data_IF_910117007833
#
_entry.id   IF_910117007833
#
_cell.length_a   1.000
_cell.length_b   1.000
_cell.length_c   1.000
_cell.angle_alpha   90.00
_cell.angle_beta   90.00
_cell.angle_gamma   90.00
#
_symmetry.space_group_name_H-M   'P 1'
#
loop_
_entity.id
_entity.type
_entity.pdbx_description
1 polymer ?
#
# COMPACT_ATOMS: atom_id res chain seq x y z
N UNK A 1 -2.96 -10.10 9.14
CA UNK A 1 -2.43 -8.47 9.31
C UNK A 1 -2.53 -7.93 10.58
N UNK A 2 -1.34 -7.37 10.77
CA UNK A 2 -1.70 -6.23 12.03
C UNK A 2 -2.33 -4.84 11.19
N UNK A 3 -3.94 -5.10 12.36
CA UNK A 3 -4.52 -3.79 12.18
C UNK A 3 -3.12 -2.34 12.44
N UNK A 4 -2.64 -2.61 13.47
CA UNK A 4 -2.25 -1.50 13.75
C UNK A 4 -0.87 -0.97 12.93
N UNK A 5 -0.06 -1.90 12.29
CA UNK A 5 0.68 -1.10 10.77
C UNK A 5 0.03 -0.47 10.21
N UNK A 6 -1.04 -1.20 9.78
CA UNK A 6 -2.06 -0.50 8.45
C UNK A 6 -2.70 0.68 9.31
N UNK A 7 -2.53 0.92 10.30
CA UNK A 7 -3.39 1.81 10.68
C UNK A 7 -1.99 3.46 10.97
N UNK A 8 -1.02 2.99 11.38
CA UNK A 8 0.13 3.63 11.25
C UNK A 8 0.41 4.10 10.00
N UNK A 9 0.70 3.67 8.88
CA UNK A 9 0.71 3.78 7.37
C UNK A 9 -0.09 4.34 6.66
N UNK A 10 -1.78 4.14 7.02
CA UNK A 10 -2.58 5.00 6.88
C UNK A 10 -2.63 6.65 6.70
N UNK A 11 -2.40 6.49 8.37
CA UNK A 11 -2.08 8.04 8.74
C UNK A 11 -1.08 8.63 8.15
N UNK A 12 0.19 7.78 7.77
CA UNK A 12 1.30 8.67 7.03
C UNK A 12 1.25 9.08 5.72
N UNK A 13 0.39 8.02 5.14
CA UNK A 13 -0.30 8.27 3.90
C UNK A 13 -1.19 9.51 4.56
N UNK A 14 -2.12 9.58 4.62
CA UNK A 14 -3.39 11.01 4.69
C UNK A 14 -2.38 12.20 5.09
N UNK A 15 -1.27 12.18 5.73
CA UNK A 15 0.02 13.14 6.37
C UNK A 15 0.14 13.61 4.98
N UNK A 16 0.43 12.87 4.31
CA UNK A 16 1.24 13.32 2.59
C UNK A 16 -0.09 13.84 1.96
N UNK A 17 -1.21 13.24 1.48
CA UNK A 17 -2.13 13.62 0.93
C UNK A 17 -3.14 15.42 1.69
N UNK A 18 -3.02 15.18 3.11
CA UNK A 18 -3.16 16.86 3.80
C UNK A 18 -2.02 17.59 3.13
N UNK A 19 -0.84 17.13 3.39
CA UNK A 19 0.37 17.77 2.79
C UNK A 19 -0.42 19.07 1.21
N UNK A 20 -0.70 17.79 0.57
CA UNK A 20 -0.89 18.17 -1.11
C UNK A 20 -1.95 19.62 -1.14
N UNK A 21 -3.06 18.91 -0.35
CA UNK A 21 -4.03 20.00 0.34
C UNK A 21 -3.67 21.29 0.50
N UNK A 22 -2.81 21.55 1.94
CA UNK A 22 -2.28 22.74 2.43
C UNK A 22 -1.63 23.35 1.48
N UNK A 23 -0.51 22.64 0.74
CA UNK A 23 -0.03 23.17 -0.42
C UNK A 23 -0.76 24.43 -1.55
N UNK A 24 -1.78 23.32 -1.70
CA UNK A 24 -2.83 23.90 -2.61
C UNK A 24 -3.61 24.79 -2.31
N UNK A 25 -3.95 25.02 -1.03
CA UNK A 25 -4.36 26.35 -0.04
C UNK A 25 -3.75 27.83 -0.16
N UNK A 26 -2.41 27.26 -0.44
CA UNK A 26 -1.29 27.65 0.17
C UNK A 26 -0.58 28.54 -1.25
N UNK A 27 -0.79 27.75 -2.61
CA UNK A 27 -0.02 28.31 -3.57
C UNK A 27 -1.35 28.65 -4.62
N UNK A 28 -2.25 28.07 -4.56
CA UNK A 28 -3.42 27.66 -6.05
C UNK A 28 -4.25 28.35 -5.75
N UNK A 29 -4.64 28.65 -4.67
CA UNK A 29 -6.34 28.82 -4.61
C UNK A 29 -5.86 30.79 -3.91
N UNK A 30 -5.22 31.17 -4.19
CA UNK A 30 -4.63 32.86 -3.67
C UNK A 30 -4.61 33.70 -5.07
N UNK A 31 -4.76 32.81 -5.76
CA UNK A 31 -4.16 32.95 -7.36
C UNK A 31 -5.15 32.96 -8.60
N UNK A 32 -6.57 31.71 -8.20
CA UNK A 32 -7.82 31.83 -8.56
C UNK A 32 -8.43 32.95 -8.41
N UNK A 33 -8.67 33.46 -9.77
CA UNK A 33 -9.74 34.95 -10.20
C UNK A 33 -8.84 36.27 -10.25
N UNK A 34 -7.33 36.13 -10.41
CA UNK A 34 -6.67 37.25 -10.54
C UNK A 34 -6.28 37.23 -12.45
N UNK A 35 -6.75 38.47 -12.91
CA UNK A 35 -6.13 38.20 -14.51
C UNK A 35 -4.87 37.81 -14.56
N UNK A 36 -4.42 36.59 -14.59
CA UNK A 36 -3.04 36.38 -15.41
C UNK A 36 -3.46 35.62 -16.11
N UNK A 37 -2.39 35.54 -17.44
CA UNK A 37 -2.79 34.79 -18.85
C UNK A 37 -2.04 33.54 -18.51
N UNK A 38 -2.28 32.51 -19.87
CA UNK A 38 -2.04 31.29 -19.51
C UNK A 38 -0.25 30.34 -18.97
N UNK A 39 0.71 31.65 -18.82
CA UNK A 39 1.71 31.09 -18.41
C UNK A 39 2.07 31.21 -17.21
N UNK A 40 1.11 31.99 -16.25
CA UNK A 40 0.97 32.01 -15.08
C UNK A 40 0.00 30.69 -14.30
N UNK A 41 -0.52 29.63 -15.06
CA UNK A 41 -0.88 28.75 -14.41
C UNK A 41 0.57 27.34 -14.74
N UNK A 42 1.05 27.78 -15.66
CA UNK A 42 2.51 26.55 -15.83
C UNK A 42 3.38 27.33 -14.77
N UNK A 43 3.50 28.42 -14.65
CA UNK A 43 4.20 28.43 -13.23
C UNK A 43 4.13 28.47 -11.94
N UNK A 44 3.16 28.45 -11.67
CA UNK A 44 2.46 27.77 -10.73
C UNK A 44 2.38 26.50 -10.03
N UNK A 45 1.94 25.84 -11.00
CA UNK A 45 2.13 24.07 -11.36
C UNK A 45 3.24 23.92 -11.03
N UNK A 46 4.12 24.28 -11.99
CA UNK A 46 5.57 23.75 -11.41
C UNK A 46 6.07 24.44 -10.07
N UNK A 47 5.69 25.21 -9.59
CA UNK A 47 6.08 25.13 -8.34
C UNK A 47 5.83 24.39 -7.00
N UNK A 48 4.50 23.83 -7.16
CA UNK A 48 3.23 23.39 -6.50
C UNK A 48 4.03 21.66 -6.57
N UNK A 49 4.46 21.47 -8.42
CA UNK A 49 5.06 19.96 -8.29
C UNK A 49 6.53 19.84 -7.80
N UNK A 50 7.13 20.86 -7.29
CA UNK A 50 8.29 21.12 -7.01
C UNK A 50 8.41 20.17 -5.57
N UNK A 51 7.54 21.71 -5.23
CA UNK A 51 7.35 21.21 -3.63
C UNK A 51 6.70 20.27 -3.03
N UNK A 52 5.87 19.55 -4.01
CA UNK A 52 5.40 18.00 -3.21
C UNK A 52 6.29 16.81 -3.29
N UNK A 53 7.07 17.33 -4.98
CA UNK A 53 8.09 15.93 -5.13
C UNK A 53 9.32 16.26 -3.93
N UNK A 54 9.84 16.91 -3.58
CA UNK A 54 10.66 17.80 -2.51
C UNK A 54 10.26 16.80 -1.15
N UNK A 55 9.53 16.92 -0.54
CA UNK A 55 8.61 16.35 0.59
C UNK A 55 8.41 14.96 0.52
N UNK A 56 7.60 14.28 -0.76
CA UNK A 56 7.59 12.92 -0.64
C UNK A 56 9.00 12.08 -1.28
N UNK A 57 9.93 12.85 -2.15
CA UNK A 57 10.89 11.88 -1.97
C UNK A 57 11.99 11.85 -0.84
N UNK A 58 11.84 13.25 0.32
CA UNK A 58 12.51 12.40 1.86
C UNK A 58 11.78 11.65 2.15
N UNK A 59 10.37 11.73 2.30
CA UNK A 59 9.76 10.83 3.02
C UNK A 59 9.42 9.58 2.51
N UNK A 60 9.23 9.27 1.04
CA UNK A 60 9.30 7.94 0.82
C UNK A 60 9.71 6.87 1.24
N UNK A 61 11.23 6.56 1.20
CA UNK A 61 11.87 5.67 1.27
C UNK A 61 11.90 5.59 3.00
N UNK A 62 12.18 5.99 3.98
CA UNK A 62 12.17 5.90 4.98
C UNK A 62 10.77 5.27 5.45
N UNK A 63 9.92 5.58 4.84
CA UNK A 63 8.32 5.21 5.20
C UNK A 63 8.05 3.84 4.53
N UNK A 64 8.64 3.58 3.46
CA UNK A 64 8.38 2.15 3.09
C UNK A 64 9.46 1.24 3.71
N UNK A 65 10.23 1.87 3.85
CA UNK A 65 11.55 0.95 4.38
C UNK A 65 11.11 0.40 5.67
N UNK A 66 10.66 1.24 6.26
CA UNK A 66 10.16 0.84 8.33
C UNK A 66 8.80 0.09 7.74
N UNK A 67 8.00 0.10 7.01
CA UNK A 67 6.44 -0.64 7.08
C UNK A 67 6.87 -1.87 6.49
N UNK A 68 7.84 -2.32 5.43
CA UNK A 68 8.14 -3.26 4.93
C UNK A 68 8.99 -4.27 5.80
N UNK A 69 9.94 -3.59 6.38
CA UNK A 69 10.86 -4.21 7.97
C UNK A 69 9.82 -4.42 9.13
N UNK A 70 9.19 -3.61 8.99
CA UNK A 70 7.90 -4.20 10.17
C UNK A 70 6.91 -5.37 9.91
N UNK A 71 6.84 -5.29 9.09
CA UNK A 71 5.72 -6.20 8.07
C UNK A 71 6.41 -7.68 8.22
N UNK A 72 8.06 -7.39 7.58
CA UNK A 72 8.78 -9.02 8.08
C UNK A 72 8.34 -9.35 9.23
N UNK A 73 8.81 -8.39 10.49
CA UNK A 73 8.82 -8.67 11.71
C UNK A 73 7.58 -9.44 12.36
N UNK A 74 6.44 -9.02 11.84
CA UNK A 74 4.99 -9.46 12.02
C UNK A 74 5.00 -10.99 11.26
N UNK A 75 5.45 -11.06 10.15
CA UNK A 75 5.36 -12.33 9.53
C UNK A 75 6.24 -13.49 10.32
N UNK A 76 6.80 -12.94 10.64
CA UNK A 76 8.28 -13.73 11.28
C UNK A 76 7.66 -14.14 12.91
N UNK A 77 7.11 -13.32 13.36
CA UNK A 77 6.47 -13.48 14.89
C UNK A 77 5.29 -14.14 14.48
N UNK A 78 4.33 -14.28 13.50
CA UNK A 78 3.12 -15.41 13.35
C UNK A 78 3.79 -16.70 12.59
N UNK A 79 5.13 -17.36 12.40
CA UNK A 79 5.56 -18.13 12.01
C UNK A 79 5.99 -18.91 12.79
N UNK A 80 6.67 -18.49 13.77
CA UNK A 80 7.21 -18.55 15.46
C UNK A 80 5.96 -18.81 16.74
N UNK A 81 4.77 -18.82 16.08
CA UNK A 81 3.41 -18.36 16.88
C UNK A 81 3.36 -19.97 16.75
N UNK A 82 2.95 -19.98 15.29
CA UNK A 82 2.58 -21.04 14.76
C UNK A 82 3.23 -22.43 14.35
N UNK A 83 4.41 -22.31 14.22
CA UNK A 83 5.65 -23.93 14.42
C UNK A 83 5.25 -23.88 15.91
N UNK A 84 5.37 -22.91 16.90
CA UNK A 84 5.61 -23.52 17.91
C UNK A 84 3.96 -24.27 18.63
N UNK A 85 3.23 -23.92 18.83
CA UNK A 85 2.00 -24.37 18.45
C UNK A 85 1.90 -25.88 17.81
N UNK A 86 2.10 -25.59 16.72
CA UNK A 86 1.67 -27.09 15.91
C UNK A 86 3.31 -28.00 16.17
N UNK A 87 4.31 -28.22 16.14
CA UNK A 87 5.43 -28.58 16.09
C UNK A 87 5.93 -28.53 17.50
N UNK A 88 5.79 -27.87 18.08
CA UNK A 88 6.50 -27.57 19.91
C UNK A 88 7.95 -26.55 19.73
N UNK A 89 8.26 -26.15 18.49
CA UNK A 89 9.40 -25.45 18.03
C UNK A 89 9.17 -24.47 17.34
N UNK A 90 10.23 -23.39 17.49
CA UNK A 90 10.38 -22.20 16.71
C UNK A 90 11.09 -22.43 15.55
N UNK A 91 10.99 -22.25 14.32
CA UNK A 91 11.78 -22.38 13.24
C UNK A 91 12.50 -21.10 12.45
N UNK A 92 12.24 -20.31 13.01
CA UNK A 92 12.64 -18.65 12.87
C UNK A 92 14.30 -18.55 12.82
N UNK A 93 14.67 -18.97 13.71
CA UNK A 93 16.37 -19.46 14.03
C UNK A 93 16.78 -19.77 12.51
N UNK A 94 16.18 -20.42 11.95
CA UNK A 94 16.40 -20.83 10.44
C UNK A 94 16.30 -20.29 9.30
N UNK A 95 15.93 -18.91 9.53
CA UNK A 95 15.57 -17.58 8.51
C UNK A 95 16.66 -17.35 8.70
N UNK A 96 17.54 -16.90 7.20
CA UNK A 96 18.01 -15.62 7.03
C UNK A 96 17.75 -14.82 6.28
N UNK A 97 18.46 -13.40 6.79
CA UNK A 97 17.88 -12.38 6.02
C UNK A 97 17.96 -12.39 4.65
N UNK A 98 19.16 -12.88 4.03
CA UNK A 98 19.60 -12.98 2.15
C UNK A 98 18.22 -14.01 1.64
N UNK A 99 17.40 -14.95 2.40
CA UNK A 99 16.19 -15.54 1.81
C UNK A 99 15.21 -14.73 1.46
N UNK A 100 15.54 -13.57 1.81
CA UNK A 100 13.92 -12.86 1.16
C UNK A 100 14.35 -11.26 1.10
N UNK A 101 15.73 -11.05 0.61
CA UNK A 101 16.07 -9.52 0.62
C UNK A 101 15.36 -8.83 -0.75
N UNK A 102 15.78 -9.80 -1.67
CA UNK A 102 14.79 -9.33 -3.05
C UNK A 102 13.85 -8.92 -3.25
N UNK A 103 12.62 -9.55 -1.87
CA UNK A 103 11.36 -9.68 -2.00
C UNK A 103 11.28 -8.15 -0.90
N UNK A 104 11.77 -8.24 -0.21
CA UNK A 104 11.80 -7.41 0.79
C UNK A 104 11.97 -5.58 -0.16
N UNK A 105 13.31 -5.74 -0.94
CA UNK A 105 13.80 -4.39 -1.74
C UNK A 105 12.67 -4.29 -2.69
N UNK A 106 12.05 -5.48 -3.27
CA UNK A 106 11.23 -5.26 -4.48
C UNK A 106 10.01 -4.35 -3.49
N UNK A 107 9.20 -4.73 -2.73
CA UNK A 107 8.48 -4.54 -1.95
C UNK A 107 8.64 -2.98 -1.40
N UNK A 108 9.67 -2.25 -0.78
CA UNK A 108 10.33 -0.81 -0.83
C UNK A 108 10.12 -0.23 -1.94
N UNK A 109 10.80 -0.95 -3.07
CA UNK A 109 10.61 -0.03 -4.21
C UNK A 109 9.29 0.08 -4.51
N UNK A 110 8.20 -0.91 -4.58
CA UNK A 110 7.16 -0.50 -4.73
C UNK A 110 6.19 0.41 -4.47
N UNK A 111 6.50 0.44 -2.55
CA UNK A 111 5.83 1.26 -2.06
C UNK A 111 6.49 2.67 -2.28
N UNK A 112 7.57 2.77 -2.13
CA UNK A 112 8.10 4.48 -2.52
C UNK A 112 7.41 4.90 -4.03
N UNK A 113 7.35 4.18 -5.36
CA UNK A 113 6.31 4.52 -5.98
C UNK A 113 5.02 4.96 -5.49
N UNK A 114 4.13 3.87 -4.83
CA UNK A 114 2.92 4.10 -5.04
C UNK A 114 2.53 5.58 -3.82
N UNK A 115 3.49 5.63 -2.79
CA UNK A 115 3.49 6.75 -2.46
C UNK A 115 3.88 8.20 -2.87
N UNK A 116 5.07 8.35 -4.03
CA UNK A 116 5.35 9.11 -4.65
C UNK A 116 4.23 9.43 -5.78
N UNK A 117 2.91 8.94 -6.15
CA UNK A 117 1.97 8.42 -7.13
C UNK A 117 1.12 9.59 -6.21
N UNK A 118 0.79 9.58 -4.99
CA UNK A 118 -0.42 10.27 -4.49
C UNK A 118 0.00 11.83 -5.05
N UNK A 119 1.04 12.51 -4.31
CA UNK A 119 1.35 14.06 -4.73
C UNK A 119 0.77 13.89 -6.41
N UNK A 120 1.76 13.25 -7.17
CA UNK A 120 1.93 13.20 -8.76
C UNK A 120 0.51 12.99 -9.76
N UNK A 121 -0.45 12.28 -8.97
CA UNK A 121 -1.76 12.44 -9.74
C UNK A 121 -2.44 13.29 -8.89
N UNK A 122 -2.22 13.88 -7.50
CA UNK A 122 -3.27 14.79 -7.11
C UNK A 122 -2.24 16.27 -7.57
N UNK A 123 -1.77 16.96 -8.14
CA UNK A 123 -1.12 18.30 -9.09
C UNK A 123 -2.01 18.00 -10.45
N UNK A 124 -1.11 15.99 -10.80
CA UNK A 124 -2.25 16.72 -13.05
C UNK A 124 -3.86 16.64 -12.80
N UNK A 125 -4.10 16.38 -11.41
CA UNK A 125 -6.11 16.37 -11.26
C UNK A 125 -6.57 17.81 -11.39
N UNK A 126 -5.41 18.33 -10.39
CA UNK A 126 -5.38 19.56 -9.74
C UNK A 126 -5.54 20.86 -10.78
N UNK A 127 -4.69 20.40 -11.45
CA UNK A 127 -4.00 21.09 -13.10
C UNK A 127 -5.28 21.45 -14.25
N UNK A 128 -5.73 19.91 -14.10
CA UNK A 128 -6.61 19.77 -15.19
C UNK A 128 -8.09 20.33 -14.95
N UNK A 129 -8.25 20.43 -13.33
CA UNK A 129 -9.33 20.98 -12.72
C UNK A 129 -9.51 22.84 -13.17
N UNK A 130 -8.39 23.35 -12.98
CA UNK A 130 -8.27 24.50 -12.99
C UNK A 130 -8.42 25.02 -14.25
N UNK A 131 -7.38 24.70 -15.40
CA UNK A 131 -7.72 24.49 -16.69
C UNK A 131 -8.76 24.52 -17.22
N UNK A 132 -9.64 23.73 -16.73
CA UNK A 132 -11.10 23.42 -17.32
C UNK A 132 -12.23 24.73 -16.91
N UNK A 133 -11.45 25.05 -15.63
CA UNK A 133 -12.54 26.06 -14.60
C UNK A 133 -12.12 27.56 -15.89
N UNK A 134 -11.07 27.48 -16.06
CA UNK A 134 -10.68 28.83 -16.78
C UNK A 134 -11.36 28.94 -18.21
N UNK A 135 -11.25 27.61 -19.08
CA UNK A 135 -11.82 27.55 -20.47
C UNK A 135 -13.02 27.79 -20.36
N UNK A 136 -13.90 27.24 -19.58
CA UNK A 136 -15.58 27.31 -19.24
C UNK A 136 -16.12 28.22 -18.73
N UNK A 137 -15.22 29.14 -17.77
CA UNK A 137 -16.25 30.27 -17.00
C UNK A 137 -16.78 29.87 -15.75
N UNK A 138 -16.26 28.65 -15.59
CA UNK A 138 -16.55 27.92 -13.96
C UNK A 138 -16.56 28.92 -12.53
N UNK A 139 -17.48 28.93 -12.12
CA UNK A 139 -17.43 29.85 -10.98
C UNK A 139 -16.30 29.68 -9.70
N UNK A 140 -15.58 30.80 -9.05
CA UNK A 140 -14.64 30.02 -7.95
C UNK A 140 -15.44 29.12 -6.63
N UNK A 141 -16.84 29.20 -6.79
CA UNK A 141 -17.59 28.80 -5.81
C UNK A 141 -17.45 26.93 -6.20
N UNK A 142 -17.52 27.30 -7.68
CA UNK A 142 -17.44 25.37 -7.94
C UNK A 142 -16.52 24.87 -8.10
N UNK A 143 -15.44 25.64 -8.65
CA UNK A 143 -13.94 25.06 -8.50
C UNK A 143 -13.51 24.41 -7.31
N UNK A 144 -13.59 25.40 -6.12
CA UNK A 144 -13.43 25.15 -4.74
C UNK A 144 -14.25 24.09 -4.25
N UNK A 145 -15.32 23.75 -5.02
CA UNK A 145 -15.70 22.23 -4.27
C UNK A 145 -15.48 21.32 -4.93
N UNK A 146 -14.99 21.30 -6.20
CA UNK A 146 -14.16 20.41 -7.11
C UNK A 146 -13.21 20.29 -6.81
N UNK A 147 -12.08 20.99 -6.18
CA UNK A 147 -10.64 21.01 -5.22
C UNK A 147 -10.41 20.40 -4.02
N UNK A 148 -12.02 20.83 -3.26
CA UNK A 148 -12.39 20.02 -2.32
C UNK A 148 -12.58 18.17 -2.21
N UNK A 149 -13.44 17.91 -3.11
CA UNK A 149 -13.90 16.72 -3.92
C UNK A 149 -12.51 15.88 -3.94
N UNK A 150 -11.44 16.54 -5.02
CA UNK A 150 -9.94 15.64 -5.24
C UNK A 150 -9.29 15.64 -4.07
N UNK A 151 -9.24 16.52 -2.86
CA UNK A 151 -9.04 16.01 -1.68
C UNK A 151 -9.51 14.77 -1.38
N UNK A 152 -10.33 14.67 -1.22
CA UNK A 152 -11.53 13.68 -0.71
C UNK A 152 -11.22 12.28 -1.58
N UNK A 153 -10.92 11.92 -2.60
CA UNK A 153 -9.96 11.27 -3.36
C UNK A 153 -9.43 10.61 -3.05
N UNK A 154 -8.45 12.03 -3.21
CA UNK A 154 -6.95 11.53 -2.63
C UNK A 154 -6.76 11.10 -1.30
N UNK A 155 -7.48 11.36 0.00
CA UNK A 155 -7.61 10.70 1.09
C UNK A 155 -8.05 9.05 0.84
N UNK A 156 -9.02 9.09 -0.09
CA UNK A 156 -9.68 7.35 -0.15
C UNK A 156 -8.97 6.59 -1.24
N UNK A 157 -8.00 7.18 -1.86
CA UNK A 157 -6.67 6.20 -2.20
C UNK A 157 -5.56 5.70 -1.56
N UNK A 158 -5.18 7.09 -1.09
CA UNK A 158 -4.26 7.17 0.29
C UNK A 158 -4.55 5.46 1.51
N UNK A 159 -5.65 5.87 1.46
CA UNK A 159 -6.06 4.73 2.59
C UNK A 159 -6.14 3.10 1.82
N UNK A 160 -6.47 3.52 0.51
CA UNK A 160 -6.43 1.79 -0.29
C UNK A 160 -5.26 1.61 -0.58
N UNK A 161 -4.05 2.63 -0.90
CA UNK A 161 -3.10 2.20 -0.83
C UNK A 161 -2.16 1.10 0.51
N UNK A 162 -2.37 2.01 1.68
CA UNK A 162 -2.17 1.43 2.64
C UNK A 162 -2.92 0.47 2.73
N UNK A 163 -4.01 -0.35 3.13
CA UNK A 163 -4.66 -1.38 3.32
C UNK A 163 -4.29 -2.49 2.33
N UNK A 164 -4.42 -1.85 0.83
CA UNK A 164 -3.70 -3.12 -0.42
C UNK A 164 -2.34 -3.42 -0.04
N UNK A 165 -0.72 -2.72 0.22
CA UNK A 165 0.30 -2.91 0.27
C UNK A 165 0.33 -3.79 1.75
N UNK A 166 -0.55 -3.89 2.86
CA UNK A 166 -0.05 -4.44 4.00
C UNK A 166 -0.91 -6.02 3.42
N UNK A 167 -1.39 -6.26 2.83
CA UNK A 167 -1.50 -7.44 2.23
C UNK A 167 -1.09 -8.20 1.22
N UNK A 168 -0.25 -7.53 0.65
CA UNK A 168 0.71 -7.69 -0.47
C UNK A 168 1.79 -7.95 0.04
N UNK A 169 2.26 -7.27 0.65
CA UNK A 169 3.87 -6.98 1.59
C UNK A 169 3.66 -8.89 2.44
N UNK A 170 2.89 -8.90 2.80
CA UNK A 170 2.66 -10.17 4.22
C UNK A 170 2.79 -11.20 3.20
N UNK A 171 1.99 -11.40 2.38
CA UNK A 171 1.78 -12.69 1.45
C UNK A 171 3.01 -13.11 0.98
N UNK A 172 3.41 -11.65 0.52
CA UNK A 172 5.04 -12.05 -0.20
C UNK A 172 5.94 -12.17 0.14
N UNK A 173 6.37 -11.77 1.98
CA UNK A 173 7.06 -12.23 2.58
C UNK A 173 7.09 -13.54 3.70
N UNK A 174 5.76 -13.86 3.25
CA UNK A 174 5.15 -15.33 4.29
C UNK A 174 5.51 -16.41 3.04
N UNK A 175 5.30 -16.17 1.89
CA UNK A 175 5.44 -17.03 0.59
C UNK A 175 7.26 -17.43 0.59
N UNK A 176 7.85 -16.21 0.81
CA UNK A 176 9.33 -16.28 0.68
C UNK A 176 9.86 -17.15 1.38
N UNK A 177 9.18 -16.80 2.76
CA UNK A 177 9.64 -17.62 4.17
C UNK A 177 9.47 -19.38 4.07
N UNK A 178 8.19 -19.62 3.47
CA UNK A 178 7.61 -20.54 3.47
C UNK A 178 8.54 -21.40 2.00
N UNK A 179 8.46 -21.27 1.14
CA UNK A 179 9.45 -21.34 0.00
C UNK A 179 10.87 -22.02 0.25
N UNK A 180 11.80 -21.15 1.36
CA UNK A 180 13.21 -20.95 1.77
C UNK A 180 13.31 -22.14 2.96
N UNK A 181 12.11 -22.64 3.09
CA UNK A 181 12.33 -23.84 3.88
C UNK A 181 11.96 -25.14 3.18
N UNK A 182 11.57 -25.02 2.57
CA UNK A 182 11.33 -26.30 1.20
C UNK A 182 9.36 -26.40 1.61
N UNK A 183 8.87 -25.79 2.31
CA UNK A 183 7.21 -25.77 2.37
C UNK A 183 6.83 -25.40 1.16
N UNK A 184 6.31 -26.21 0.23
CA UNK A 184 6.12 -25.98 -1.12
C UNK A 184 4.64 -26.09 -1.41
N UNK A 185 3.19 -26.41 0.15
CA UNK A 185 2.01 -26.50 -0.11
C UNK A 185 1.49 -25.35 1.44
N UNK A 186 0.65 -24.72 0.99
CA UNK A 186 -0.49 -24.12 2.21
C UNK A 186 -2.05 -24.41 2.68
N UNK A 187 -2.36 -24.10 3.69
CA UNK A 187 -3.78 -24.06 3.91
C UNK A 187 -4.17 -22.75 4.08
N UNK A 188 -5.36 -22.29 3.26
CA UNK A 188 -5.76 -20.96 2.84
C UNK A 188 -6.54 -20.60 4.54
N UNK A 189 -5.93 -19.63 4.92
CA UNK A 189 -6.91 -18.89 6.35
C UNK A 189 -7.15 -17.83 6.04
N UNK A 190 -8.56 -17.19 5.77
CA UNK A 190 -9.05 -15.94 5.95
C UNK A 190 -9.24 -15.28 7.23
N UNK A 191 -9.45 -14.33 6.77
CA UNK A 191 -9.92 -12.91 7.86
C UNK A 191 -10.88 -13.41 8.62
N UNK A 192 -11.62 -13.95 8.63
CA UNK A 192 -13.08 -15.13 9.04
C UNK A 192 -13.88 -13.28 9.12
N UNK A 193 -14.24 -12.98 8.49
CA UNK A 193 -15.22 -11.65 8.33
C UNK A 193 -16.00 -11.52 7.47
N UNK A 194 -17.27 -10.48 7.68
CA UNK A 194 -18.02 -10.09 6.47
C UNK A 194 -17.64 -9.68 5.30
N UNK A 195 -16.10 -8.89 5.34
CA UNK A 195 -15.41 -8.41 3.87
C UNK A 195 -14.86 -9.30 3.44
N UNK A 196 -14.35 -10.69 3.88
CA UNK A 196 -13.82 -11.54 2.91
C UNK A 196 -14.76 -11.83 1.88
N UNK A 197 -13.98 -11.58 0.45
CA UNK A 197 -14.83 -12.40 -0.39
C UNK A 197 -15.41 -13.64 -0.43
N UNK A 198 -16.52 -13.92 -1.32
CA UNK A 198 -17.59 -15.33 -1.20
C UNK A 198 -16.45 -16.50 -1.91
N UNK A 199 -15.42 -16.18 -2.64
CA UNK A 199 -14.31 -16.90 -3.28
C UNK A 199 -13.05 -17.35 -2.20
N UNK A 200 -13.21 -16.31 -1.58
CA UNK A 200 -11.71 -16.92 -0.50
C UNK A 200 -12.65 -17.82 0.34
N UNK A 201 -13.48 -17.00 1.17
CA UNK A 201 -14.60 -18.13 1.59
C UNK A 201 -14.53 -19.85 1.39
N UNK A 202 -15.06 -19.77 0.26
CA UNK A 202 -15.30 -21.02 -0.12
C UNK A 202 -13.45 -21.49 -0.43
N UNK A 203 -12.29 -21.14 -0.12
CA UNK A 203 -11.03 -21.65 0.25
C UNK A 203 -10.80 -21.42 1.23
N UNK A 204 -11.60 -21.38 2.24
CA UNK A 204 -10.81 -21.45 3.78
C UNK A 204 -10.94 -23.16 3.97
N UNK A 205 -9.42 -22.59 4.95
CA UNK A 205 -9.18 -24.60 5.21
C UNK A 205 -8.90 -25.70 4.28
N UNK A 206 -8.73 -25.17 2.77
CA UNK A 206 -8.02 -26.20 1.86
C UNK A 206 -6.47 -25.63 1.49
N UNK A 207 -5.93 -26.52 0.92
CA UNK A 207 -4.57 -27.16 0.80
C UNK A 207 -4.39 -26.29 -0.75
N UNK A 208 -3.77 -25.62 -0.96
CA UNK A 208 -2.64 -25.42 -2.39
C UNK A 208 -1.75 -24.96 -2.27
N UNK A 209 -0.97 -25.37 -3.42
CA UNK A 209 0.51 -24.99 -3.94
C UNK A 209 1.32 -23.83 -4.12
N UNK A 210 2.38 -23.79 -3.86
CA UNK A 210 2.98 -22.16 -4.38
C UNK A 210 3.02 -21.70 -5.93
N UNK A 211 3.68 -23.46 -6.28
CA UNK A 211 3.57 -23.61 -7.51
C UNK A 211 2.06 -23.40 -8.87
N UNK A 212 1.29 -23.71 -8.26
CA UNK A 212 0.02 -23.86 -8.78
C UNK A 212 -1.07 -22.95 -8.58
N UNK A 213 -1.08 -21.44 -8.57
CA UNK A 213 -1.78 -20.57 -8.16
C UNK A 213 -3.55 -21.08 -8.35
N UNK A 214 -4.52 -21.03 -7.27
CA UNK A 214 -5.66 -20.77 -7.36
C UNK A 214 -6.00 -19.77 -8.28
N UNK A 215 -7.64 -19.92 -8.51
CA UNK A 215 -8.40 -18.82 -9.13
C UNK A 215 -8.12 -17.69 -8.37
N UNK A 216 -7.94 -16.50 -9.01
CA UNK A 216 -7.56 -14.90 -8.19
C UNK A 216 -6.12 -14.76 -7.72
N UNK A 217 -5.59 -16.21 -7.55
CA UNK A 217 -4.07 -15.72 -6.84
C UNK A 217 -3.84 -16.04 -5.52
N UNK A 218 -2.75 -16.25 -4.54
CA UNK A 218 -2.59 -16.40 -3.36
C UNK A 218 -2.84 -15.57 -2.39
N UNK A 219 -3.00 -15.90 -0.96
CA UNK A 219 -3.67 -14.79 0.32
C UNK A 219 -2.43 -13.53 -0.05
N UNK A 220 -3.16 -12.84 -0.12
CA UNK A 220 -2.78 -11.27 0.17
C UNK A 220 -2.33 -10.64 -1.62
N UNK A 221 -2.38 -11.55 -2.69
CA UNK A 221 -2.28 -10.82 -3.80
C UNK A 221 -3.77 -10.04 -4.36
N UNK A 222 -4.65 -10.57 -4.07
CA UNK A 222 -6.02 -9.67 -4.76
C UNK A 222 -5.57 -8.37 -3.80
N UNK A 223 -6.67 -7.15 -4.12
CA UNK A 223 -6.55 -5.86 -3.56
C UNK A 223 -7.32 -6.19 -2.62
N UNK A 224 -6.45 -5.33 -1.58
CA UNK A 224 -6.95 -5.27 -0.10
C UNK A 224 -7.13 -6.97 0.48
N UNK A 225 -6.77 -7.82 -0.11
CA UNK A 225 -7.01 -8.89 0.41
C UNK A 225 -6.05 -9.24 2.18
N UNK A 226 -6.72 -9.93 2.64
CA UNK A 226 -6.28 -10.21 4.45
C UNK A 226 -6.32 -11.65 5.03
N UNK A 227 -6.23 -12.32 4.12
CA UNK A 227 -6.59 -13.70 4.18
C UNK A 227 -4.29 -14.01 4.45
N UNK A 228 -4.58 -14.91 4.83
CA UNK A 228 -3.03 -15.58 5.13
C UNK A 228 -2.82 -17.16 4.66
N UNK A 229 -1.98 -17.61 3.84
CA UNK A 229 -1.59 -18.83 4.15
C UNK A 229 -0.66 -19.35 5.33
N UNK A 230 -1.21 -20.36 5.95
CA UNK A 230 -0.44 -21.23 6.88
C UNK A 230 0.31 -22.14 6.38
N UNK A 231 1.70 -22.08 6.48
CA UNK A 231 2.73 -23.46 6.25
C UNK A 231 2.00 -24.87 6.41
N UNK A 232 2.25 -25.51 5.17
CA UNK A 232 1.76 -27.32 5.61
C UNK A 232 3.08 -27.68 6.18
N UNK A 233 3.33 -28.30 7.40
CA UNK A 233 4.74 -28.78 7.62
C UNK A 233 4.65 -30.19 7.56
N UNK A 234 4.04 -30.76 7.22
CA UNK A 234 3.77 -32.09 6.25
C UNK A 234 5.03 -32.16 5.76
N UNK A 235 5.70 -31.31 4.69
CA UNK A 235 6.76 -31.24 3.28
C UNK A 235 7.56 -31.18 3.77
N UNK A 236 8.08 -30.83 5.06
CA UNK A 236 9.43 -30.39 5.76
C UNK A 236 9.89 -31.58 7.07
N UNK A 237 8.50 -32.33 7.58
CA UNK A 237 8.60 -33.50 8.29
C UNK A 237 8.92 -34.39 7.83
N UNK A 238 10.21 -34.93 7.82
CA UNK A 238 10.74 -36.26 7.14
C UNK A 238 9.68 -37.19 7.97
N UNK A 239 9.18 -38.67 8.26
CA UNK A 239 9.18 -39.83 8.88
C UNK A 239 10.76 -40.62 9.11
#
# INVERSE_FOLDING_TARGET
MNRRLELYYTRQLLVISKYCQDQTKEIVLPTVGQNIGDSWITDIFVKLREKLVKYTTQVSRPLATKVVQDSQKEVDAQIAEHTKSIIGVDLTPFYRASDIQDVVDTNIAANVALIKSIPNQYVDKLEALVMNAFQTGQTNEDLAKAIAQLGQSTDSRARLIAADQMGKVNGQINKARQLSMGVETYVWQTAKDERVRKDHQHKQGKTFRWDDPPTGGHPGEPIRCRCTALPNYEDILVD
#
